data_IF_689491793592
#
_entry.id   IF_689491793592
#
_cell.length_a   1.000
_cell.length_b   1.000
_cell.length_c   1.000
_cell.angle_alpha   90.00
_cell.angle_beta   90.00
_cell.angle_gamma   90.00
#
_symmetry.space_group_name_H-M   'P 1'
#
loop_
_entity.id
_entity.type
_entity.pdbx_description
1 polymer ?
#
# COMPACT_ATOMS: atom_id res chain seq x y z
N UNK A 1 10.16 7.68 12.30
CA UNK A 1 9.24 6.72 11.02
C UNK A 1 10.34 6.06 10.29
N UNK A 2 11.92 6.35 9.78
CA UNK A 2 12.31 5.27 8.96
C UNK A 2 12.44 3.73 9.63
N UNK A 3 12.96 3.73 10.54
CA UNK A 3 12.69 1.90 11.19
C UNK A 3 11.19 1.65 11.71
N UNK A 4 10.15 2.84 11.38
CA UNK A 4 8.68 2.09 11.23
C UNK A 4 8.47 1.06 10.00
N UNK A 5 8.98 2.37 9.07
CA UNK A 5 9.06 2.07 7.63
C UNK A 5 9.68 0.78 7.28
N UNK A 6 11.22 0.62 7.51
CA UNK A 6 11.65 -0.58 7.67
C UNK A 6 10.95 -1.75 8.29
N UNK A 7 10.57 -1.90 9.09
CA UNK A 7 10.02 -2.67 10.08
C UNK A 7 8.57 -3.10 9.42
N UNK A 8 7.81 -2.12 9.40
CA UNK A 8 6.37 -2.23 8.11
C UNK A 8 7.04 -2.72 7.01
N UNK A 9 7.80 -2.73 5.80
CA UNK A 9 8.26 -3.04 4.60
C UNK A 9 8.69 -4.56 4.82
N UNK A 10 9.64 -4.84 6.04
CA UNK A 10 9.91 -6.03 6.08
C UNK A 10 8.99 -7.52 6.82
N UNK A 11 7.77 -7.11 7.31
CA UNK A 11 7.02 -7.60 8.12
C UNK A 11 6.28 -8.42 6.69
N UNK A 12 5.65 -9.68 6.99
CA UNK A 12 5.31 -10.32 6.29
C UNK A 12 3.49 -10.34 6.34
N UNK A 13 2.96 -10.28 5.05
CA UNK A 13 1.63 -9.98 5.03
C UNK A 13 0.98 -9.50 3.39
N UNK A 14 1.00 -10.94 2.57
CA UNK A 14 0.58 -10.85 1.34
C UNK A 14 -1.27 -10.50 1.34
N UNK A 15 -1.82 -10.29 0.63
CA UNK A 15 -3.27 -10.33 0.88
C UNK A 15 -3.98 -11.10 1.50
N UNK A 16 -4.52 -11.24 2.50
CA UNK A 16 -5.58 -11.53 3.26
C UNK A 16 -4.29 -12.76 4.21
N UNK A 17 -3.38 -12.08 4.65
CA UNK A 17 -2.52 -12.86 5.63
C UNK A 17 -1.85 -11.65 6.18
N UNK A 18 -2.11 -10.11 5.91
CA UNK A 18 -1.94 -9.42 6.65
C UNK A 18 -1.72 -9.49 8.39
N UNK A 19 -2.49 -10.63 9.32
CA UNK A 19 -2.12 -10.47 10.63
C UNK A 19 -0.82 -9.85 11.22
N UNK A 20 0.25 -9.85 10.82
CA UNK A 20 1.62 -9.67 11.34
C UNK A 20 1.47 -8.15 11.17
N UNK A 21 0.98 -7.44 10.00
CA UNK A 21 1.46 -6.33 9.86
C UNK A 21 0.51 -5.56 10.96
N UNK A 22 -0.93 -5.77 11.01
CA UNK A 22 -1.82 -5.12 11.70
C UNK A 22 -1.83 -5.23 13.22
N UNK A 23 -0.68 -6.70 13.53
CA UNK A 23 -0.43 -6.60 15.20
C UNK A 23 0.85 -5.56 15.53
N UNK A 24 1.73 -5.36 14.48
CA UNK A 24 2.94 -4.35 14.54
C UNK A 24 2.21 -2.98 14.59
N UNK A 25 1.14 -2.85 13.76
CA UNK A 25 0.80 -1.28 13.91
C UNK A 25 -0.24 -1.01 14.89
N UNK A 26 -0.85 -1.71 15.51
CA UNK A 26 -1.37 -1.70 16.82
C UNK A 26 -0.97 -1.68 17.84
N UNK A 27 0.45 -2.23 17.98
CA UNK A 27 1.05 -2.07 19.04
C UNK A 27 2.09 -0.88 18.93
N UNK A 28 2.08 -0.27 17.76
CA UNK A 28 2.58 1.66 17.66
C UNK A 28 1.50 2.55 17.82
N UNK A 29 0.22 1.81 18.12
CA UNK A 29 -0.87 3.21 18.13
C UNK A 29 -1.16 2.88 19.63
N UNK A 30 -0.80 1.77 20.88
CA UNK A 30 -1.18 1.86 21.83
C UNK A 30 -0.48 3.30 22.63
N UNK A 31 -1.37 4.44 23.64
CA UNK A 31 -2.97 3.14 23.99
C UNK A 31 -4.69 3.30 23.28
N UNK A 32 -4.15 4.17 22.35
CA UNK A 32 -5.30 3.75 21.55
C UNK A 32 -6.04 2.46 21.27
N UNK A 33 -6.94 2.48 21.25
CA UNK A 33 -8.19 1.52 21.03
C UNK A 33 -8.06 1.29 19.56
N UNK A 34 -7.93 -0.07 19.06
CA UNK A 34 -7.82 -0.41 17.76
C UNK A 34 -8.99 -1.49 17.22
N UNK A 35 -10.16 -0.91 16.44
CA UNK A 35 -10.91 -2.66 16.05
C UNK A 35 -10.66 -3.32 15.03
N UNK A 36 -10.40 -4.16 15.05
CA UNK A 36 -9.98 -5.49 13.85
C UNK A 36 -11.97 -5.99 13.48
N UNK A 37 -11.72 -5.26 12.01
CA UNK A 37 -13.18 -5.95 11.61
C UNK A 37 -13.00 -7.04 10.94
N UNK A 38 -14.62 -7.92 10.28
CA UNK A 38 -14.76 -8.95 9.65
C UNK A 38 -13.27 -9.31 8.89
N UNK A 39 -12.99 -8.33 7.92
CA UNK A 39 -12.25 -8.58 6.78
C UNK A 39 -11.12 -8.50 7.43
N UNK A 40 -10.72 -7.94 8.45
CA UNK A 40 -9.22 -7.90 9.44
C UNK A 40 -8.84 -6.41 8.95
N UNK A 41 -9.29 -5.29 8.76
CA UNK A 41 -9.30 -4.20 8.81
C UNK A 41 -8.87 -3.57 10.34
N UNK A 42 -7.50 -2.70 10.03
CA UNK A 42 -7.45 -2.14 11.82
C UNK A 42 -8.01 -0.86 11.53
N UNK A 43 -9.00 -0.55 12.45
CA UNK A 43 -9.54 0.63 12.29
C UNK A 43 -9.18 1.35 13.72
N UNK A 44 -8.81 2.53 13.47
CA UNK A 44 -8.10 3.73 14.99
C UNK A 44 -8.74 4.69 14.78
N UNK A 45 -10.04 4.85 15.69
CA UNK A 45 -10.54 6.11 15.53
C UNK A 45 -10.50 7.22 16.69
N UNK A 46 -10.18 8.58 16.33
CA UNK A 46 -9.87 9.89 16.75
C UNK A 46 -10.52 10.80 16.94
N UNK A 47 -11.07 11.97 17.98
CA UNK A 47 -11.02 12.91 17.65
C UNK A 47 -12.91 13.29 17.60
N UNK A 48 -13.49 13.98 17.93
CA UNK A 48 -15.06 13.80 18.18
C UNK A 48 -15.66 14.94 16.91
N UNK A 49 -16.45 15.07 16.21
CA UNK A 49 -17.01 15.65 15.19
C UNK A 49 -17.92 16.74 16.10
N UNK A 50 -16.90 18.19 15.87
CA UNK A 50 -17.22 19.19 16.00
C UNK A 50 -18.38 19.96 14.96
N UNK A 51 -18.71 21.03 15.85
CA UNK A 51 -20.02 21.79 14.61
C UNK A 51 -19.40 22.09 13.34
N UNK A 52 -18.15 22.53 12.90
CA UNK A 52 -17.39 22.58 11.82
C UNK A 52 -16.80 21.56 11.25
N UNK A 53 -16.98 20.34 11.95
CA UNK A 53 -15.99 18.83 11.82
C UNK A 53 -17.06 18.39 10.79
N UNK A 54 -16.29 16.92 10.30
CA UNK A 54 -17.12 15.47 9.40
C UNK A 54 -15.93 14.69 9.82
N UNK A 55 -17.21 13.72 9.58
CA UNK A 55 -16.44 12.23 9.87
C UNK A 55 -15.91 11.80 8.60
N UNK A 56 -14.76 11.64 8.70
CA UNK A 56 -13.30 11.63 7.87
C UNK A 56 -12.63 9.95 8.32
N UNK A 57 -12.76 9.05 6.65
CA UNK A 57 -12.23 8.30 6.75
C UNK A 57 -10.76 8.32 5.98
N UNK A 58 -9.64 8.05 6.57
CA UNK A 58 -8.57 8.15 6.20
C UNK A 58 -8.00 6.43 6.02
N UNK A 59 -7.31 6.26 4.92
CA UNK A 59 -6.89 4.36 4.48
C UNK A 59 -5.63 4.56 3.84
N UNK A 60 -4.98 3.59 4.70
CA UNK A 60 -3.52 2.78 3.88
C UNK A 60 -3.74 1.48 3.43
N UNK A 61 -3.57 0.59 2.66
CA UNK A 61 -3.30 -0.78 2.92
C UNK A 61 -2.12 -1.56 3.31
N UNK A 62 -2.49 -2.40 4.43
CA UNK A 62 -1.55 -3.45 4.80
C UNK A 62 -0.98 -4.32 4.04
N UNK A 63 -1.51 -4.76 2.76
CA UNK A 63 -1.25 -5.79 2.08
C UNK A 63 -0.86 -5.82 1.10
N UNK A 64 0.82 -6.61 0.65
CA UNK A 64 1.54 -6.84 -0.19
C UNK A 64 1.10 -7.63 -1.50
N UNK A 65 2.06 -7.73 -2.81
CA UNK A 65 1.89 -8.02 -3.75
C UNK A 65 2.53 -9.56 -2.90
N UNK A 66 2.26 -10.80 -3.86
CA UNK A 66 2.77 -12.03 -3.29
C UNK A 66 2.23 -13.52 -4.38
N UNK A 67 2.85 -14.29 -3.64
CA UNK A 67 2.37 -15.75 -4.55
C UNK A 67 1.68 -16.91 -3.34
N UNK A 68 0.86 -17.65 -4.07
CA UNK A 68 0.15 -18.68 -3.41
C UNK A 68 0.52 -19.97 -4.09
N UNK A 69 0.82 -21.13 -3.18
CA UNK A 69 1.15 -22.19 -3.70
C UNK A 69 -0.33 -23.26 -4.36
N UNK A 70 -0.07 -23.42 -5.20
CA UNK A 70 -1.33 -24.03 -6.40
C UNK A 70 -0.76 -25.71 -6.38
N UNK A 71 0.62 -25.67 -6.36
CA UNK A 71 0.27 -27.33 -6.74
C UNK A 71 1.62 -27.93 -6.47
N UNK A 72 2.41 -28.84 -5.68
CA UNK A 72 3.54 -29.65 -5.32
C UNK A 72 3.92 -30.94 -6.58
N UNK A 73 5.18 -30.50 -7.13
CA UNK A 73 5.29 -32.16 -7.82
C UNK A 73 5.96 -33.01 -7.02
N UNK A 74 6.10 -34.25 -7.88
CA UNK A 74 7.07 -34.81 -7.17
C UNK A 74 8.46 -35.08 -6.68
N UNK A 75 8.91 -34.24 -7.41
CA UNK A 75 10.63 -33.72 -7.20
C UNK A 75 10.28 -32.53 -6.23
N UNK A 76 9.35 -32.11 -5.26
CA UNK A 76 9.22 -30.79 -4.77
C UNK A 76 9.21 -29.51 -4.80
N UNK A 77 9.10 -29.15 -6.26
CA UNK A 77 9.35 -28.07 -6.93
C UNK A 77 7.61 -27.31 -6.24
N UNK A 78 7.02 -26.37 -6.09
CA UNK A 78 5.69 -25.81 -6.11
C UNK A 78 5.39 -24.65 -7.12
N UNK A 79 4.26 -25.34 -7.98
CA UNK A 79 3.42 -24.15 -8.66
C UNK A 79 3.20 -22.64 -7.60
N UNK A 80 2.32 -22.02 -8.36
CA UNK A 80 1.94 -20.91 -7.48
C UNK A 80 0.85 -19.77 -8.50
N UNK A 81 -0.35 -19.20 -7.46
CA UNK A 81 -0.86 -18.29 -8.21
C UNK A 81 -0.32 -16.63 -7.93
N UNK A 82 -0.33 -15.80 -8.90
CA UNK A 82 -0.09 -14.85 -8.09
C UNK A 82 -0.99 -14.03 -6.89
N UNK A 83 -0.67 -13.30 -5.98
CA UNK A 83 -1.21 -12.60 -5.27
C UNK A 83 -1.48 -11.32 -5.66
N UNK A 84 -2.03 -10.16 -6.00
CA UNK A 84 -2.14 -8.83 -6.93
C UNK A 84 -1.04 -8.65 -7.79
N UNK A 85 -0.59 -8.11 -8.38
CA UNK A 85 0.01 -7.38 -9.42
C UNK A 85 1.42 -7.77 -9.83
N UNK A 86 1.63 -9.32 -9.90
CA UNK A 86 3.27 -10.14 -9.99
C UNK A 86 3.44 -9.79 -11.37
N UNK A 87 4.31 -9.46 -11.76
CA UNK A 87 4.68 -9.70 -12.93
C UNK A 87 5.75 -10.52 -13.21
N UNK A 88 6.10 -11.54 -14.39
CA UNK A 88 6.56 -12.28 -14.97
C UNK A 88 8.75 -12.05 -14.49
N UNK A 89 8.58 -11.13 -14.97
CA UNK A 89 10.03 -10.19 -15.10
C UNK A 89 10.75 -10.04 -13.72
N UNK A 90 10.01 -9.70 -12.77
CA UNK A 90 9.97 -9.75 -11.55
C UNK A 90 10.43 -10.63 -10.88
N UNK A 91 10.11 -11.81 -11.00
CA UNK A 91 10.09 -13.23 -10.26
C UNK A 91 11.28 -14.24 -10.53
N UNK A 92 12.04 -13.76 -12.09
CA UNK A 92 13.34 -15.19 -12.00
C UNK A 92 14.26 -14.69 -10.79
N UNK A 93 14.70 -15.50 -10.20
CA UNK A 93 16.16 -15.64 -8.93
C UNK A 93 15.41 -14.75 -8.20
N UNK A 94 14.58 -14.52 -7.69
CA UNK A 94 13.92 -13.55 -6.51
C UNK A 94 13.55 -14.50 -5.12
N UNK A 95 13.92 -14.44 -4.20
CA UNK A 95 13.86 -15.03 -3.16
C UNK A 95 12.32 -14.85 -2.56
N UNK A 96 11.49 -15.61 -2.31
CA UNK A 96 10.59 -15.45 -1.49
C UNK A 96 10.57 -16.34 -0.03
N UNK A 97 9.65 -15.59 1.09
CA UNK A 97 9.40 -16.09 2.17
C UNK A 97 8.06 -16.04 2.62
N UNK A 98 7.92 -17.60 3.55
CA UNK A 98 6.51 -18.02 3.64
C UNK A 98 6.71 -17.21 5.24
N UNK A 99 5.09 -17.94 5.57
CA UNK A 99 4.89 -17.06 6.70
C UNK A 99 5.66 -17.53 7.80
N UNK A 100 5.42 -19.17 8.12
CA UNK A 100 6.82 -19.73 8.75
C UNK A 100 8.12 -20.10 8.76
N UNK A 101 8.82 -18.75 8.24
CA UNK A 101 10.33 -18.64 7.65
C UNK A 101 10.78 -18.83 6.37
N UNK A 102 10.18 -20.37 5.99
CA UNK A 102 10.73 -20.89 4.73
C UNK A 102 11.30 -20.09 4.05
N UNK A 103 12.30 -20.34 3.25
CA UNK A 103 12.67 -19.79 1.76
C UNK A 103 12.47 -20.12 0.47
N UNK A 104 12.23 -19.59 -0.46
CA UNK A 104 12.44 -20.55 -1.35
C UNK A 104 13.05 -19.72 -2.69
N UNK A 105 13.32 -19.68 -3.89
CA UNK A 105 13.39 -19.09 -4.96
C UNK A 105 12.67 -19.53 -6.33
N UNK A 106 12.45 -18.67 -6.36
CA UNK A 106 11.57 -18.69 -7.87
C UNK A 106 12.49 -18.82 -8.86
N UNK A 107 12.31 -20.08 -9.86
CA UNK A 107 12.73 -20.33 -10.99
C UNK A 107 11.42 -20.25 -12.30
N UNK A 108 12.05 -20.60 -13.44
CA UNK A 108 11.67 -20.86 -14.34
C UNK A 108 11.86 -22.01 -15.41
N UNK A 109 10.95 -22.76 -15.68
CA UNK A 109 11.12 -23.40 -16.93
C UNK A 109 11.68 -22.92 -18.05
N UNK A 110 12.92 -23.77 -19.01
CA UNK A 110 13.28 -23.45 -19.94
C UNK A 110 12.67 -22.48 -21.19
N UNK A 111 12.65 -21.53 -21.40
CA UNK A 111 12.11 -20.68 -22.42
C UNK A 111 11.97 -21.41 -23.77
N UNK A 112 11.14 -21.14 -24.63
CA UNK A 112 10.97 -21.65 -25.90
C UNK A 112 11.99 -20.91 -26.92
N UNK A 113 12.23 -19.65 -26.40
CA UNK A 113 12.94 -18.75 -27.12
C UNK A 113 14.00 -17.37 -26.11
N UNK A 114 15.13 -17.53 -26.63
CA UNK A 114 15.94 -16.91 -24.93
C UNK A 114 14.96 -15.72 -25.40
N UNK A 115 14.05 -14.78 -26.18
CA UNK A 115 14.09 -13.36 -25.99
C UNK A 115 12.44 -13.21 -25.51
N UNK A 116 11.50 -14.49 -25.33
CA UNK A 116 10.87 -14.85 -24.69
C UNK A 116 10.42 -14.94 -23.55
N UNK A 117 9.72 -14.06 -22.53
CA UNK A 117 9.66 -14.40 -21.29
C UNK A 117 8.70 -15.16 -21.19
N UNK A 118 8.43 -16.17 -20.14
CA UNK A 118 7.42 -17.02 -20.21
C UNK A 118 6.32 -16.95 -19.21
N UNK A 119 4.86 -17.12 -19.31
CA UNK A 119 3.67 -16.94 -18.43
C UNK A 119 4.40 -17.56 -17.26
N UNK A 120 3.58 -16.56 -16.56
CA UNK A 120 3.91 -16.93 -14.62
C UNK A 120 3.57 -18.14 -14.55
N UNK A 121 2.67 -19.22 -15.21
CA UNK A 121 2.62 -20.49 -14.96
C UNK A 121 3.54 -21.59 -15.37
N UNK A 122 4.37 -21.25 -16.21
CA UNK A 122 5.80 -21.75 -16.60
C UNK A 122 6.76 -21.65 -15.64
N UNK A 123 6.94 -20.86 -13.96
CA UNK A 123 7.12 -20.60 -12.90
C UNK A 123 7.24 -21.47 -12.01
N UNK A 124 8.01 -21.58 -11.23
CA UNK A 124 7.85 -22.89 -9.68
C UNK A 124 8.91 -21.90 -8.02
N UNK A 125 8.58 -22.36 -6.82
CA UNK A 125 9.55 -21.81 -6.32
C UNK A 125 10.13 -23.33 -5.66
N UNK A 126 11.32 -22.81 -6.06
CA UNK A 126 12.32 -24.04 -4.98
C UNK A 126 12.74 -23.67 -3.95
N UNK A 127 12.01 -24.42 -2.84
CA UNK A 127 12.29 -24.43 -0.97
C UNK A 127 13.64 -25.30 -1.00
N UNK A 128 14.13 -26.57 -1.83
CA UNK A 128 15.22 -27.11 -1.06
C UNK A 128 14.61 -28.74 -1.17
N UNK A 129 13.54 -28.82 -1.19
CA UNK A 129 13.06 -29.71 -1.19
C UNK A 129 13.55 -30.94 -2.31
N UNK A 130 13.47 -31.85 -1.88
CA UNK A 130 14.44 -33.39 -2.71
C UNK A 130 12.91 -34.14 -3.38
N UNK A 131 12.08 -33.87 -2.69
CA UNK A 131 10.39 -35.24 -2.91
C UNK A 131 9.36 -34.20 -2.55
N UNK A 132 8.47 -34.38 -2.91
CA UNK A 132 6.73 -33.53 -2.68
C UNK A 132 6.70 -34.07 -0.57
N UNK A 133 7.37 -35.22 -0.29
CA UNK A 133 7.05 -35.50 1.24
C UNK A 133 8.09 -35.08 2.25
N UNK A 134 9.10 -34.55 1.65
CA UNK A 134 9.97 -33.22 2.34
C UNK A 134 10.05 -31.95 2.11
N UNK A 135 8.98 -31.57 1.26
CA UNK A 135 8.66 -30.23 1.50
C UNK A 135 7.94 -29.38 2.29
N UNK A 136 8.52 -28.66 2.87
CA UNK A 136 7.63 -28.21 4.34
C UNK A 136 6.20 -27.02 3.45
N UNK A 137 6.42 -26.34 2.75
CA UNK A 137 5.20 -26.01 2.35
C UNK A 137 4.34 -26.44 1.52
N UNK A 138 2.58 -26.04 1.65
CA UNK A 138 1.87 -26.67 1.21
C UNK A 138 0.79 -25.91 0.29
N UNK A 139 -0.02 -26.53 -0.48
CA UNK A 139 -1.39 -26.21 -1.31
C UNK A 139 -1.85 -25.03 -0.35
N UNK A 140 -1.98 -23.78 -0.65
CA UNK A 140 -2.77 -22.80 -0.18
C UNK A 140 -1.33 -22.01 1.31
N UNK A 141 -0.48 -22.12 0.93
CA UNK A 141 0.64 -21.27 1.66
C UNK A 141 0.75 -20.32 0.69
N UNK A 142 1.14 -19.28 1.32
CA UNK A 142 1.55 -17.71 0.45
C UNK A 142 2.96 -17.30 1.08
N UNK A 143 3.39 -16.80 0.03
CA UNK A 143 4.86 -16.29 0.28
C UNK A 143 4.23 -14.80 -0.10
N UNK A 144 5.90 -13.47 0.42
CA UNK A 144 5.96 -12.46 0.34
C UNK A 144 7.84 -12.87 -0.73
N UNK A 145 7.26 -11.48 -1.72
CA UNK A 145 9.07 -11.55 -2.03
C UNK A 145 9.99 -11.03 -0.55
N UNK A 146 11.33 -11.32 -1.16
CA UNK A 146 12.29 -11.09 0.41
C UNK A 146 13.39 -10.29 -0.25
N UNK A 147 13.23 -8.80 0.28
CA UNK A 147 14.15 -8.21 -0.18
C UNK A 147 14.43 -7.08 0.89
N UNK A 148 15.72 -7.13 1.70
CA UNK A 148 16.32 -6.14 2.63
C UNK A 148 15.66 -4.77 2.71
N UNK A 149 15.64 -4.04 3.40
CA UNK A 149 15.28 -2.79 3.28
C UNK A 149 16.90 -2.05 3.46
N UNK A 150 16.98 -1.06 2.55
CA UNK A 150 18.26 -0.26 2.76
C UNK A 150 17.56 1.14 1.73
N UNK A 151 18.74 2.01 2.66
CA UNK A 151 18.61 3.46 2.60
C UNK A 151 20.21 3.97 1.69
N UNK A 152 19.84 4.89 0.74
CA UNK A 152 21.11 5.86 0.34
C UNK A 152 20.51 7.28 0.10
N UNK A 153 20.94 8.36 0.89
CA UNK A 153 20.84 9.58 0.84
C UNK A 153 19.42 9.52 2.00
N UNK A 154 18.52 10.56 0.93
CA UNK A 154 17.10 9.90 0.95
C UNK A 154 15.94 9.40 0.95
N UNK A 155 16.84 9.04 -0.61
CA UNK A 155 15.93 7.46 -0.98
C UNK A 155 15.90 6.48 -0.06
N UNK A 156 14.59 5.63 0.27
CA UNK A 156 14.47 4.04 1.00
C UNK A 156 14.19 3.60 -0.34
N UNK A 157 14.42 1.82 -0.46
CA UNK A 157 14.43 1.19 -1.20
C UNK A 157 13.90 -0.53 -0.48
N UNK A 158 12.82 -0.91 -0.37
CA UNK A 158 12.58 -2.46 -0.27
C UNK A 158 11.32 -2.69 -1.19
N UNK A 159 10.94 -4.05 -0.69
CA UNK A 159 9.82 -4.61 -0.97
C UNK A 159 8.26 -4.09 -0.45
N UNK A 160 7.34 -3.71 -0.66
CA UNK A 160 5.94 -3.49 -0.27
C UNK A 160 5.93 -1.96 0.36
N UNK A 161 6.59 -1.13 -0.53
CA UNK A 161 6.49 0.43 0.12
C UNK A 161 4.79 0.43 -0.13
N UNK A 162 4.36 0.15 -1.61
CA UNK A 162 3.37 -0.22 -1.54
C UNK A 162 2.65 -1.14 -0.81
N UNK A 163 1.69 -0.64 0.03
CA UNK A 163 1.58 0.80 0.78
C UNK A 163 1.80 0.88 2.32
N UNK A 164 2.90 -0.05 2.66
CA UNK A 164 3.66 0.37 4.16
C UNK A 164 3.89 1.73 4.24
N UNK A 165 4.73 1.92 3.29
CA UNK A 165 4.49 3.69 3.40
C UNK A 165 3.60 4.73 3.61
N UNK A 166 2.24 4.35 3.02
CA UNK A 166 1.45 5.19 2.96
C UNK A 166 0.61 4.67 4.64
N UNK A 167 0.71 3.36 5.54
CA UNK A 167 0.88 2.78 6.55
C UNK A 167 1.44 3.69 7.58
N UNK A 168 2.83 3.62 7.24
CA UNK A 168 3.80 4.63 8.23
C UNK A 168 3.33 6.43 8.23
N UNK A 169 2.95 7.10 7.08
CA UNK A 169 2.51 8.27 6.50
C UNK A 169 1.49 8.21 8.00
N UNK A 170 0.04 7.58 8.08
CA UNK A 170 -1.05 7.38 8.68
C UNK A 170 -0.34 7.41 10.00
N UNK A 171 0.11 6.38 10.73
CA UNK A 171 0.71 6.37 12.11
C UNK A 171 1.48 7.25 12.16
N UNK A 172 1.91 7.83 12.10
CA UNK A 172 2.91 9.33 12.04
C UNK A 172 1.73 10.98 12.06
N UNK A 173 1.04 10.76 11.10
CA UNK A 173 0.14 11.29 11.18
C UNK A 173 -0.97 11.43 12.80
N UNK A 174 -1.18 10.34 12.58
CA UNK A 174 -1.96 9.79 14.05
C UNK A 174 -1.05 10.64 15.00
N UNK A 175 0.25 10.40 15.47
CA UNK A 175 1.23 11.19 16.41
C UNK A 175 1.11 12.04 16.34
N UNK A 176 1.33 13.02 15.15
CA UNK A 176 1.34 14.65 15.31
C UNK A 176 0.15 15.67 15.66
N UNK A 177 -0.97 14.85 14.76
CA UNK A 177 -2.25 15.63 14.95
C UNK A 177 -2.82 15.32 16.73
N UNK A 178 -2.50 16.68 16.85
CA UNK A 178 -3.21 17.08 18.54
C UNK A 178 -4.83 17.55 18.89
N UNK A 179 -5.12 18.36 17.65
CA UNK A 179 -6.56 18.84 17.71
C UNK A 179 -6.80 18.32 16.08
N UNK A 180 -8.52 18.34 16.34
CA UNK A 180 -9.00 18.12 15.10
C UNK A 180 -9.89 18.60 15.08
N UNK A 181 -10.97 19.48 14.42
CA UNK A 181 -12.72 19.68 14.34
C UNK A 181 -13.30 18.16 14.18
N UNK A 182 -12.87 17.50 13.28
CA UNK A 182 -13.40 16.40 13.20
C UNK A 182 -13.41 14.49 13.76
N UNK A 183 -14.19 13.97 13.56
CA UNK A 183 -14.18 12.76 14.02
C UNK A 183 -13.51 11.60 12.78
N UNK A 184 -12.16 11.06 13.17
CA UNK A 184 -11.68 10.68 12.05
C UNK A 184 -11.56 9.25 12.45
N UNK A 185 -11.31 8.32 11.22
CA UNK A 185 -10.99 7.12 11.64
C UNK A 185 -10.10 6.24 10.08
N UNK A 186 -8.75 6.02 11.19
CA UNK A 186 -7.89 5.61 10.23
C UNK A 186 -7.92 4.44 10.22
N UNK A 187 -8.28 3.79 8.88
CA UNK A 187 -8.56 2.80 8.34
C UNK A 187 -7.07 1.95 8.01
N UNK A 188 -6.41 1.11 8.66
CA UNK A 188 -5.51 0.33 7.97
C UNK A 188 -6.04 -1.41 7.23
N UNK A 189 -6.30 -0.84 5.70
CA UNK A 189 -7.02 -1.79 4.91
C UNK A 189 -6.72 -3.01 5.07
N UNK A 190 -7.46 -4.34 4.66
CA UNK A 190 -6.63 -5.37 3.88
C UNK A 190 -7.29 -5.82 2.40
N UNK A 191 -6.14 -6.51 1.51
CA UNK A 191 -6.93 -7.19 0.39
C UNK A 191 -7.02 -5.95 -0.45
N UNK A 192 -5.95 -4.63 -0.36
CA UNK A 192 -6.21 -3.58 -1.56
C UNK A 192 -5.75 -4.08 -2.70
N UNK A 193 -4.64 -4.73 -2.82
CA UNK A 193 -3.95 -5.46 -4.39
C UNK A 193 -4.73 -6.36 -5.23
N UNK A 194 -5.72 -7.21 -4.65
CA UNK A 194 -7.23 -8.27 -4.84
C UNK A 194 -8.05 -7.89 -5.24
N UNK A 195 -8.51 -6.12 -5.33
CA UNK A 195 -9.85 -5.38 -5.42
C UNK A 195 -9.91 -4.75 -4.33
N UNK A 196 -9.59 -4.11 -3.82
CA UNK A 196 -10.03 -2.93 -2.98
C UNK A 196 -10.67 -3.35 -1.78
N UNK A 197 -11.31 -4.90 -1.13
CA UNK A 197 -11.75 -5.33 -0.56
C UNK A 197 -12.30 -4.99 0.71
N UNK A 198 -10.71 -4.46 1.35
CA UNK A 198 -10.91 -4.20 3.26
C UNK A 198 -11.47 -2.64 3.17
N UNK A 199 -11.23 -1.43 2.06
CA UNK A 199 -11.66 -0.46 2.40
C UNK A 199 -12.82 -0.56 1.87
N UNK A 200 -13.28 -1.53 0.89
CA UNK A 200 -15.15 -1.32 0.51
C UNK A 200 -15.44 -1.82 1.43
N UNK A 201 -15.42 -2.31 2.35
CA UNK A 201 -16.49 -2.54 3.35
C UNK A 201 -16.30 -1.52 4.89
N UNK A 202 -15.15 -1.31 5.04
CA UNK A 202 -14.42 -0.01 5.98
C UNK A 202 -15.68 0.75 5.68
N UNK A 203 -15.56 1.57 4.60
CA UNK A 203 -16.47 2.72 3.61
C UNK A 203 -17.53 2.71 3.99
N UNK A 204 -18.32 1.29 3.76
CA UNK A 204 -19.79 0.91 3.95
C UNK A 204 -19.98 1.18 5.47
N UNK A 205 -19.35 0.71 6.22
CA UNK A 205 -19.38 0.29 7.84
C UNK A 205 -19.43 1.89 8.63
N UNK A 206 -18.63 2.35 8.08
CA UNK A 206 -18.01 3.88 8.63
C UNK A 206 -19.04 5.37 8.75
N UNK A 207 -19.84 4.89 7.72
CA UNK A 207 -20.36 6.47 7.31
C UNK A 207 -20.01 7.64 7.42
N UNK A 208 -18.41 7.36 6.58
CA UNK A 208 -17.81 8.50 6.74
C UNK A 208 -18.22 9.61 5.65
N UNK A 209 -18.31 10.85 6.03
CA UNK A 209 -18.42 12.46 5.00
C UNK A 209 -17.46 12.10 4.16
N UNK A 210 -16.29 12.11 4.09
CA UNK A 210 -15.05 12.61 3.73
C UNK A 210 -14.30 11.07 3.33
N UNK A 211 -13.56 10.72 2.36
CA UNK A 211 -12.65 9.65 2.16
C UNK A 211 -11.19 10.60 1.49
N UNK A 212 -10.37 9.83 2.25
CA UNK A 212 -8.90 10.21 1.48
C UNK A 212 -8.09 8.92 2.12
N UNK A 213 -7.75 7.88 0.83
CA UNK A 213 -6.43 7.49 0.44
C UNK A 213 -5.10 8.29 0.79
N UNK A 214 -4.41 7.26 1.19
CA UNK A 214 -2.88 7.55 1.15
C UNK A 214 -2.53 6.37 0.56
N UNK A 215 -1.51 6.33 -0.36
CA UNK A 215 -1.46 6.00 -0.84
C UNK A 215 0.14 5.84 -2.39
N UNK A 216 1.15 4.76 -2.64
CA UNK A 216 2.25 5.32 -3.62
C UNK A 216 1.66 5.66 -5.05
N UNK A 217 2.43 6.34 -6.02
CA UNK A 217 2.23 6.35 -7.23
C UNK A 217 3.40 6.53 -7.95
N UNK A 218 2.88 5.92 -9.14
CA UNK A 218 4.10 5.49 -9.97
C UNK A 218 5.08 6.88 -10.75
N UNK A 219 6.00 7.13 -10.19
CA UNK A 219 7.28 7.64 -10.48
C UNK A 219 7.55 8.08 -11.92
N UNK A 220 7.79 8.57 -12.86
CA UNK A 220 7.88 9.23 -14.25
C UNK A 220 9.20 9.74 -14.44
N UNK A 221 9.90 9.96 -13.26
CA UNK A 221 11.22 10.29 -13.37
C UNK A 221 12.34 9.44 -14.15
N UNK A 222 12.21 8.05 -14.17
CA UNK A 222 12.96 7.25 -14.70
C UNK A 222 13.63 6.89 -16.38
N UNK A 223 14.79 6.68 -16.59
CA UNK A 223 15.27 6.79 -18.41
C UNK A 223 13.81 6.11 -18.81
N UNK A 224 13.58 6.73 -20.12
CA UNK A 224 12.11 6.80 -20.94
C UNK A 224 11.07 6.07 -20.32
N UNK A 225 10.63 6.44 -19.09
CA UNK A 225 9.07 6.69 -18.36
C UNK A 225 8.89 6.80 -19.43
N UNK A 226 7.02 6.16 -19.19
CA UNK A 226 6.19 6.99 -20.00
C UNK A 226 5.37 8.38 -19.45
N UNK A 227 4.76 9.00 -19.77
CA UNK A 227 4.72 10.30 -19.67
C UNK A 227 4.06 10.31 -18.35
N UNK A 228 4.74 10.46 -17.26
CA UNK A 228 3.81 10.78 -15.93
C UNK A 228 4.80 11.99 -14.91
N UNK A 229 4.59 12.93 -15.22
CA UNK A 229 5.19 13.80 -14.37
C UNK A 229 5.30 13.88 -13.17
N UNK A 230 5.00 13.24 -12.47
CA UNK A 230 5.54 12.74 -11.15
C UNK A 230 7.08 12.47 -10.89
N UNK A 231 7.70 13.30 -9.88
CA UNK A 231 9.30 13.21 -9.59
C UNK A 231 9.39 12.74 -8.34
N UNK A 232 10.26 11.92 -8.09
CA UNK A 232 10.90 11.74 -6.75
C UNK A 232 11.47 13.20 -6.14
N UNK A 233 11.50 13.30 -5.10
CA UNK A 233 12.21 14.41 -4.22
C UNK A 233 11.51 15.53 -4.56
N UNK A 234 9.89 15.62 -5.06
CA UNK A 234 9.13 16.71 -5.63
C UNK A 234 7.91 16.84 -4.95
N UNK A 235 7.83 16.26 -3.72
CA UNK A 235 7.06 16.45 -2.96
C UNK A 235 5.78 15.29 -3.07
N UNK A 236 4.54 14.96 -2.34
CA UNK A 236 3.42 13.88 -2.48
C UNK A 236 2.65 14.66 -3.66
N UNK A 237 1.97 13.70 -4.30
CA UNK A 237 0.87 14.17 -5.52
C UNK A 237 -0.34 14.30 -4.52
N UNK A 238 -0.88 14.81 -5.17
CA UNK A 238 -2.53 15.33 -5.15
C UNK A 238 -2.78 14.42 -6.30
N UNK A 239 -3.71 13.28 -5.88
CA UNK A 239 -4.19 12.94 -6.70
C UNK A 239 -5.60 13.85 -7.92
N UNK A 240 -5.41 14.15 -8.74
CA UNK A 240 -6.94 14.53 -9.71
C UNK A 240 -7.78 13.67 -10.33
N UNK A 241 -7.35 12.56 -11.03
CA UNK A 241 -7.60 11.33 -11.28
C UNK A 241 -6.32 9.96 -11.61
N UNK A 242 -7.48 8.92 -11.17
CA UNK A 242 -7.15 7.68 -11.91
C UNK A 242 -7.78 7.16 -12.36
N UNK A 243 -7.75 5.36 -12.84
CA UNK A 243 -8.20 4.84 -14.02
C UNK A 243 -9.87 4.47 -13.09
N UNK A 244 -9.55 4.19 -11.81
CA UNK A 244 -10.93 3.91 -11.00
C UNK A 244 -11.67 5.71 -10.42
N UNK A 245 -11.24 6.61 -10.33
CA UNK A 245 -12.06 7.51 -9.81
C UNK A 245 -11.29 8.77 -10.33
N UNK A 246 -12.04 9.95 -10.13
CA UNK A 246 -12.12 11.30 -10.17
C UNK A 246 -12.20 11.86 -9.16
N UNK A 247 -11.28 12.28 -8.75
CA UNK A 247 -11.15 13.28 -7.32
C UNK A 247 -12.45 14.40 -7.34
N UNK A 248 -13.04 14.42 -5.65
CA UNK A 248 -13.69 15.66 -5.44
C UNK A 248 -13.27 16.90 -5.64
N UNK A 249 -13.49 17.54 -6.98
CA UNK A 249 -12.75 18.98 -6.88
C UNK A 249 -12.46 20.08 -5.31
N UNK A 250 -13.31 19.81 -4.96
CA UNK A 250 -13.19 20.65 -4.07
C UNK A 250 -12.30 20.13 -2.85
N UNK A 251 -12.17 18.63 -2.44
CA UNK A 251 -11.54 17.67 -1.84
C UNK A 251 -10.00 18.39 -2.33
N UNK A 252 -10.01 18.32 -3.64
CA UNK A 252 -8.40 18.83 -4.45
C UNK A 252 -8.11 19.77 -4.00
N UNK A 253 -8.93 21.12 -4.54
CA UNK A 253 -8.66 22.59 -3.63
C UNK A 253 -8.64 22.56 -2.29
N UNK A 254 -9.01 21.78 -1.27
CA UNK A 254 -8.65 21.73 -0.27
C UNK A 254 -7.57 21.47 0.38
N UNK A 255 -7.29 19.76 -0.11
CA UNK A 255 -5.65 19.46 0.01
C UNK A 255 -4.76 20.81 -0.59
N UNK A 256 -4.73 21.53 -1.57
CA UNK A 256 -3.86 22.20 -2.50
C UNK A 256 -3.80 23.33 -1.22
N UNK A 257 -5.01 24.19 -0.65
CA UNK A 257 -4.69 25.18 -0.35
C UNK A 257 -4.12 24.79 1.03
N UNK A 258 -4.13 23.52 2.09
CA UNK A 258 -3.55 23.14 3.61
C UNK A 258 -1.49 23.17 3.14
N UNK A 259 -1.77 22.33 1.16
CA UNK A 259 -0.26 22.20 1.03
C UNK A 259 0.17 23.70 1.01
N UNK A 260 -0.20 24.54 0.32
CA UNK A 260 0.22 26.69 0.42
C UNK A 260 0.54 27.12 1.44
N UNK A 261 -0.40 26.90 2.01
CA UNK A 261 -0.80 27.51 3.98
C UNK A 261 0.50 26.86 4.10
N UNK A 262 0.95 25.81 3.96
CA UNK A 262 1.92 25.35 5.07
C UNK A 262 3.22 25.32 4.51
N UNK A 263 3.30 25.73 3.26
CA UNK A 263 4.55 25.93 2.40
C UNK A 263 5.00 24.10 1.79
N UNK A 264 4.15 23.62 2.05
CA UNK A 264 4.30 22.12 1.70
C UNK A 264 4.24 21.62 0.36
N UNK A 265 5.82 21.06 -0.27
CA UNK A 265 6.35 21.22 -1.93
C UNK A 265 5.08 19.82 -2.08
N UNK A 266 4.28 19.97 -3.44
CA UNK A 266 3.21 19.19 -3.73
C UNK A 266 3.68 18.96 -5.21
N UNK A 267 2.77 17.95 -5.78
CA UNK A 267 2.37 17.90 -7.70
C UNK A 267 1.31 17.76 -7.69
N UNK A 268 0.21 17.55 -8.63
CA UNK A 268 -0.91 17.20 -9.41
C UNK A 268 -0.26 15.60 -9.98
N UNK A 269 -1.32 14.66 -9.64
CA UNK A 269 -1.43 13.65 -10.39
C UNK A 269 -3.11 13.65 -11.28
N UNK A 270 -2.52 12.78 -12.69
CA UNK A 270 -3.51 12.33 -13.20
C UNK A 270 -2.91 10.79 -13.84
N UNK A 271 -3.03 9.99 -13.53
CA UNK A 271 -2.54 8.28 -13.42
C UNK A 271 -3.78 7.92 -14.79
N UNK A 272 -3.15 7.33 -15.45
CA UNK A 272 -4.28 5.93 -16.66
C UNK A 272 -4.41 5.11 -16.04
N UNK A 273 -3.55 4.37 -15.41
CA UNK A 273 -3.82 2.96 -14.97
C UNK A 273 -3.88 3.08 -13.39
N UNK A 274 -4.04 2.04 -12.78
CA UNK A 274 -4.11 1.36 -11.66
C UNK A 274 -5.55 2.77 -10.63
N UNK A 275 -5.41 2.23 -9.46
CA UNK A 275 -6.29 2.86 -8.59
C UNK A 275 -5.60 3.08 -6.95
N UNK A 276 -6.87 3.11 -6.24
CA UNK A 276 -6.37 3.15 -5.10
C UNK A 276 -7.94 2.95 -3.80
N UNK A 277 -7.57 2.78 -2.71
CA UNK A 277 -8.94 2.42 -1.51
C UNK A 277 -10.17 4.06 -1.74
N UNK A 278 -9.51 5.10 -2.54
CA UNK A 278 -10.54 6.10 -2.17
C UNK A 278 -11.23 5.90 -3.44
N UNK A 279 -11.10 5.18 -4.72
CA UNK A 279 -12.13 4.51 -5.45
C UNK A 279 -13.59 4.31 -4.95
N UNK A 280 -13.36 3.17 -4.23
CA UNK A 280 -14.53 2.49 -3.64
C UNK A 280 -15.14 3.26 -2.23
N UNK A 281 -14.00 4.21 -1.44
CA UNK A 281 -14.92 4.92 -0.48
C UNK A 281 -15.81 5.96 -1.63
N UNK A 282 -15.39 6.92 -2.44
CA UNK A 282 -16.15 7.63 -3.71
C UNK A 282 -17.63 7.10 -3.71
N UNK A 283 -18.18 5.49 -4.08
CA UNK A 283 -18.65 4.95 -4.82
C UNK A 283 -19.36 4.57 -3.32
N UNK A 284 -19.38 4.50 -2.08
CA UNK A 284 -19.86 3.50 -1.12
C UNK A 284 -21.33 4.23 -0.84
N UNK A 285 -22.56 3.29 -0.27
CA UNK A 285 -23.17 3.87 0.02
C UNK A 285 -23.89 4.81 -1.04
N UNK A 286 -23.95 6.06 -0.57
CA UNK A 286 -24.69 7.23 -1.64
C UNK A 286 -23.61 8.18 -2.12
N UNK A 287 -22.51 7.64 -1.83
CA UNK A 287 -21.20 8.01 -2.48
C UNK A 287 -20.47 9.22 -1.10
N UNK A 288 -19.32 9.57 -1.47
CA UNK A 288 -18.58 10.80 -0.42
C UNK A 288 -17.87 11.48 -1.17
N UNK A 289 -17.65 12.64 -1.24
CA UNK A 289 -16.01 13.40 -1.43
C UNK A 289 -15.05 12.24 -1.69
N UNK A 290 -14.25 12.19 -2.46
CA UNK A 290 -12.79 11.24 -2.03
C UNK A 290 -11.63 11.87 -2.49
N UNK A 291 -10.17 11.39 -2.43
CA UNK A 291 -9.66 12.20 -3.12
C UNK A 291 -8.13 10.93 -2.53
N UNK A 292 -6.86 11.36 -3.26
CA UNK A 292 -5.23 10.68 -2.76
C UNK A 292 -4.46 11.36 -2.27
N UNK A 293 -3.98 11.32 -1.25
CA UNK A 293 -2.69 11.79 -1.20
C UNK A 293 -1.78 10.67 -1.63
N UNK A 294 -1.10 11.23 -2.61
CA UNK A 294 -0.19 9.85 -3.40
C UNK A 294 1.76 10.00 -2.79
N UNK A 295 2.26 9.05 -2.62
CA UNK A 295 3.81 8.94 -2.31
C UNK A 295 4.04 8.24 -3.64
N UNK A 296 5.20 9.32 -4.36
CA UNK A 296 5.98 9.23 -5.55
C UNK A 296 6.61 7.83 -5.14
N UNK A 297 6.39 7.19 -6.22
CA UNK A 297 7.30 5.75 -5.83
C UNK A 297 7.46 4.83 -7.38
N UNK A 298 9.25 4.77 -7.48
CA UNK A 298 9.62 3.93 -8.65
C UNK A 298 9.40 2.35 -7.88
N UNK A 299 9.42 1.79 -9.14
CA UNK A 299 9.64 0.41 -9.11
C UNK A 299 8.54 -0.55 -8.58
N UNK A 300 7.64 0.19 -8.66
CA UNK A 300 6.00 0.01 -7.98
C UNK A 300 5.65 -1.35 -8.32
N UNK A 301 5.21 -2.35 -7.56
CA UNK A 301 4.56 -4.01 -7.98
C UNK A 301 6.41 -4.73 -7.93
N UNK A 302 7.20 -4.68 -7.48
CA UNK A 302 8.65 -5.06 -7.60
C UNK A 302 8.89 -5.23 -6.18
N UNK A 303 10.14 -6.41 -6.50
CA UNK A 303 10.98 -6.34 -5.05
C UNK A 303 11.52 -5.03 -4.44
N UNK A 304 11.88 -4.13 -5.04
CA UNK A 304 12.82 -2.79 -4.85
C UNK A 304 12.08 -2.01 -5.02
N UNK A 305 10.86 -1.54 -4.39
CA UNK A 305 10.37 -0.42 -4.70
C UNK A 305 10.93 0.76 -4.17
N UNK A 306 10.94 2.06 -4.44
CA UNK A 306 11.94 3.24 -4.08
C UNK A 306 11.23 4.18 -3.70
N UNK A 307 10.96 5.24 -3.02
CA UNK A 307 10.34 6.38 -2.38
C UNK A 307 11.36 7.35 -1.93
N UNK A 308 11.66 8.79 -1.98
CA UNK A 308 11.84 9.42 -1.20
C UNK A 308 11.58 9.98 -0.06
N UNK A 309 12.60 10.04 1.16
CA UNK A 309 11.91 10.46 2.57
C UNK A 309 11.46 11.57 3.02
N UNK A 310 11.71 12.75 1.95
CA UNK A 310 11.29 13.76 1.93
C UNK A 310 9.68 13.74 1.56
N UNK A 311 9.29 13.14 0.49
CA UNK A 311 8.02 12.84 -0.06
C UNK A 311 7.02 12.20 0.90
N UNK A 312 7.52 11.22 1.58
CA UNK A 312 7.19 10.44 2.91
C UNK A 312 6.97 12.17 4.17
N UNK A 313 7.84 12.42 4.22
CA UNK A 313 7.39 13.61 5.27
C UNK A 313 6.77 14.74 5.13
N UNK A 314 7.02 14.81 4.01
CA UNK A 314 5.90 16.04 3.37
C UNK A 314 4.35 15.48 3.12
N UNK A 315 4.13 14.45 3.07
CA UNK A 315 2.72 13.56 2.84
C UNK A 315 2.11 13.93 4.49
N UNK A 316 2.82 13.27 5.63
CA UNK A 316 2.51 13.17 6.99
C UNK A 316 2.46 14.82 7.13
N UNK A 317 2.89 15.69 6.72
CA UNK A 317 2.63 17.72 7.13
C UNK A 317 1.05 17.38 6.39
N UNK A 318 0.99 17.22 5.05
CA UNK A 318 -0.18 17.60 4.31
C UNK A 318 -1.20 16.86 5.33
N UNK A 319 -1.22 15.68 5.57
CA UNK A 319 -2.48 14.42 5.88
C UNK A 319 -2.66 15.61 7.50
N UNK A 320 -1.68 15.84 8.30
CA UNK A 320 -2.12 16.31 9.41
C UNK A 320 -2.79 18.24 8.89
N UNK A 321 -2.30 18.12 8.09
CA UNK A 321 -2.77 19.78 7.66
C UNK A 321 -4.23 20.12 7.53
N UNK A 322 -4.37 18.76 7.12
CA UNK A 322 -6.16 18.62 6.32
C UNK A 322 -7.24 18.06 7.41
N UNK A 323 -6.63 17.88 8.27
CA UNK A 323 -7.19 17.17 9.33
C UNK A 323 -7.41 17.78 10.93
N UNK A 324 -6.28 19.22 11.12
CA UNK A 324 -6.36 19.65 11.82
C UNK A 324 -7.09 21.21 11.16
N UNK A 325 -7.86 21.15 10.47
CA UNK A 325 -8.54 22.66 9.94
C UNK A 325 -10.35 22.19 9.42
N UNK A 326 -10.89 23.12 9.71
CA UNK A 326 -12.25 22.48 8.75
C UNK A 326 -12.07 22.59 7.34
N UNK A 327 -12.54 21.04 6.53
CA UNK A 327 -12.76 21.06 5.24
C UNK A 327 -13.92 21.86 4.78
N UNK A 328 -13.59 22.88 3.87
CA UNK A 328 -14.66 23.26 2.99
C UNK A 328 -14.94 22.66 1.72
N UNK A 329 -15.96 21.90 1.59
CA UNK A 329 -16.45 21.27 0.48
C UNK A 329 -17.97 22.04 -0.12
#
# INVERSE_FOLDING_TARGET
>A
MKDVIQKLTETYGPSGFEGQVRQFILDLTQPLDGITDAMGNLIIKTGEKQKNGMRIMVAAHMDEIGVMVSHIDDNGFARFSPIGGVYARNCVGSRVRFADGTVGVIGMAKPESPDKMPVLEKFFIDTGATNRKNCKIKVGDTACFERPFTQSNSRLVAKAMDDRVGCAVMLEALRRLKESPHEIYFVFSTQEEVGLRGATTAAYSLEAEVGISVDVTVAGDTPRANHNAILLGSGPAIKVRDSGMISDPRLVKAMTRAAEKEQIPHQFEVLEGGTTDARVMQISRAGMPAGCISIPCRYVHTPSEMVDYNDVENAVKLLVAILSHPIKL
#
